data_IF_012122114016
#
_entry.id   IF_012122114016
#
_cell.length_a   1.000
_cell.length_b   1.000
_cell.length_c   1.000
_cell.angle_alpha   90.00
_cell.angle_beta   90.00
_cell.angle_gamma   90.00
#
_symmetry.space_group_name_H-M   'P 1'
#
loop_
_entity.id
_entity.type
_entity.pdbx_description
1 polymer ?
#
# COMPACT_ATOMS: atom_id res chain seq x y z
N UNK A 1 42.17 -29.47 -33.00
CA UNK A 1 41.92 -28.32 -32.62
C UNK A 1 40.65 -28.46 -31.97
N UNK A 2 40.37 -28.55 -30.39
CA UNK A 2 39.28 -28.93 -30.09
C UNK A 2 38.59 -27.62 -29.57
N UNK A 3 37.35 -27.45 -29.94
CA UNK A 3 36.52 -26.05 -29.46
C UNK A 3 35.91 -26.38 -27.93
N UNK A 4 36.75 -25.06 -27.28
CA UNK A 4 36.37 -25.10 -25.84
C UNK A 4 34.89 -24.72 -25.24
N UNK A 5 34.23 -25.48 -24.34
CA UNK A 5 33.05 -24.74 -24.03
C UNK A 5 32.28 -23.90 -23.78
N UNK A 6 31.68 -22.62 -24.32
CA UNK A 6 31.78 -21.51 -24.38
C UNK A 6 30.74 -21.64 -22.73
N UNK A 7 31.11 -20.97 -21.83
CA UNK A 7 30.41 -20.95 -20.46
C UNK A 7 28.74 -20.49 -20.65
N UNK A 8 28.86 -21.69 -19.79
CA UNK A 8 26.93 -21.16 -19.82
C UNK A 8 26.78 -20.22 -18.92
N UNK A 9 25.99 -19.08 -19.59
CA UNK A 9 25.84 -17.56 -19.04
C UNK A 9 25.44 -17.99 -17.12
N UNK A 10 26.38 -17.23 -16.49
CA UNK A 10 25.70 -16.97 -14.99
C UNK A 10 24.57 -16.19 -15.15
N UNK A 11 23.15 -16.64 -14.87
CA UNK A 11 22.53 -15.58 -14.85
C UNK A 11 22.95 -14.88 -13.72
N UNK A 12 22.93 -13.54 -13.60
CA UNK A 12 22.68 -12.69 -12.67
C UNK A 12 22.02 -13.50 -11.43
N UNK A 13 22.51 -13.67 -10.68
CA UNK A 13 21.50 -13.77 -9.26
C UNK A 13 21.46 -12.13 -8.84
N UNK A 14 20.04 -12.14 -9.09
CA UNK A 14 19.07 -10.75 -8.64
C UNK A 14 19.93 -10.06 -7.42
N UNK A 15 20.59 -8.84 -7.22
CA UNK A 15 21.23 -8.38 -6.18
C UNK A 15 20.36 -8.22 -5.11
N UNK A 16 20.10 -9.46 -4.37
CA UNK A 16 19.66 -9.85 -2.64
C UNK A 16 20.10 -8.29 -2.27
N UNK A 17 21.52 -7.80 -2.31
CA UNK A 17 21.82 -7.02 -1.35
C UNK A 17 21.16 -5.92 -1.10
N UNK A 18 21.62 -4.98 -2.78
CA UNK A 18 20.46 -4.21 -3.51
C UNK A 18 19.10 -3.98 -2.82
N UNK A 19 18.39 -5.59 -3.20
CA UNK A 19 17.13 -5.44 -2.19
C UNK A 19 16.83 -5.51 -1.00
N UNK A 20 17.82 -5.89 -0.34
CA UNK A 20 18.01 -6.09 1.39
C UNK A 20 17.91 -4.49 2.21
N UNK A 21 18.69 -3.38 1.17
CA UNK A 21 19.07 -2.27 1.17
C UNK A 21 17.49 -1.26 0.95
N UNK A 22 16.98 -1.57 -0.05
CA UNK A 22 15.74 -0.73 -1.02
C UNK A 22 15.09 -1.39 0.53
N UNK A 23 14.55 -2.71 0.30
CA UNK A 23 13.29 -3.13 1.24
C UNK A 23 13.57 -2.29 3.29
N UNK A 24 14.90 -2.29 3.75
CA UNK A 24 15.18 -1.86 4.75
C UNK A 24 14.45 -0.61 4.64
N UNK A 25 15.52 0.39 3.54
CA UNK A 25 15.12 1.92 3.46
C UNK A 25 13.43 2.34 3.47
N UNK A 26 12.73 1.33 3.01
CA UNK A 26 11.25 1.46 2.82
C UNK A 26 10.55 0.90 4.07
N UNK A 27 11.08 -0.52 5.03
CA UNK A 27 10.79 -0.41 6.32
C UNK A 27 10.95 0.26 7.32
N UNK A 28 11.81 1.00 7.17
CA UNK A 28 12.15 2.26 7.93
C UNK A 28 10.96 3.76 7.65
N UNK A 29 11.30 4.15 6.62
CA UNK A 29 9.96 5.05 6.01
C UNK A 29 8.48 4.97 6.38
N UNK A 30 8.07 3.19 6.10
CA UNK A 30 6.90 2.96 6.26
C UNK A 30 6.46 3.14 8.38
N UNK A 31 7.95 2.54 9.09
CA UNK A 31 7.97 2.69 10.13
C UNK A 31 7.32 3.95 10.79
N UNK A 32 8.24 5.17 10.38
CA UNK A 32 8.64 6.59 10.83
C UNK A 32 6.73 7.12 9.99
N UNK A 33 6.52 7.18 9.02
CA UNK A 33 5.26 7.68 8.20
C UNK A 33 3.84 7.14 9.42
N UNK A 34 3.94 5.53 9.78
CA UNK A 34 2.90 5.45 10.98
C UNK A 34 3.34 5.85 12.22
N UNK A 35 4.48 6.24 12.84
CA UNK A 35 5.02 6.53 14.07
C UNK A 35 4.32 8.46 14.00
N UNK A 36 4.71 8.89 13.07
CA UNK A 36 4.70 10.69 12.87
C UNK A 36 2.71 10.52 12.78
N UNK A 37 2.24 9.79 12.11
CA UNK A 37 0.83 9.90 12.03
C UNK A 37 0.58 10.16 13.43
N UNK A 38 0.30 8.81 14.37
CA UNK A 38 -0.17 8.81 15.64
C UNK A 38 0.50 10.32 16.65
N UNK A 39 1.95 10.24 16.35
CA UNK A 39 2.41 11.59 16.92
C UNK A 39 1.95 12.80 16.91
N UNK A 40 1.42 12.72 15.53
CA UNK A 40 0.71 14.52 15.04
C UNK A 40 -0.80 14.08 16.10
N UNK A 41 -1.08 13.47 15.49
CA UNK A 41 -2.90 13.07 15.96
C UNK A 41 -2.76 13.39 17.45
N UNK A 42 -2.18 12.61 18.06
CA UNK A 42 -1.85 12.59 20.00
C UNK A 42 -1.39 13.86 20.21
N UNK A 43 -0.23 14.68 19.60
CA UNK A 43 -0.34 16.35 20.28
C UNK A 43 -0.56 17.41 19.82
N UNK A 44 -1.40 17.44 19.20
CA UNK A 44 -2.63 17.87 18.70
C UNK A 44 -4.01 17.95 19.29
N UNK A 45 -4.42 16.96 19.29
CA UNK A 45 -5.19 16.73 20.40
C UNK A 45 -5.19 16.95 21.94
N UNK A 46 -3.94 16.80 21.79
CA UNK A 46 -3.71 17.80 23.36
C UNK A 46 -3.31 18.71 23.71
N UNK A 47 -3.60 19.49 22.74
CA UNK A 47 -3.68 20.79 22.61
C UNK A 47 -4.99 21.37 22.31
N UNK A 48 -5.53 20.49 22.65
CA UNK A 48 -7.23 20.77 22.57
C UNK A 48 -8.03 21.08 21.14
N UNK A 49 -7.02 20.84 20.14
CA UNK A 49 -7.45 20.76 18.59
C UNK A 49 -9.06 19.77 18.52
N UNK A 50 -10.27 20.23 17.86
CA UNK A 50 -11.00 19.22 17.92
C UNK A 50 -11.04 18.20 16.66
N UNK A 51 -11.77 16.84 16.53
CA UNK A 51 -11.42 16.00 16.36
C UNK A 51 -11.48 16.31 14.53
N UNK A 52 -12.14 17.71 13.94
CA UNK A 52 -12.12 17.66 12.81
C UNK A 52 -11.14 18.30 12.11
N UNK A 53 -10.47 19.41 12.93
CA UNK A 53 -9.24 20.25 12.80
C UNK A 53 -8.08 19.32 13.15
N UNK A 54 -7.58 18.12 13.64
CA UNK A 54 -6.92 17.01 13.77
C UNK A 54 -7.15 16.27 12.59
N UNK A 55 -7.80 15.87 12.31
CA UNK A 55 -8.49 15.02 10.82
C UNK A 55 -8.20 15.93 9.49
N UNK A 56 -8.28 17.27 9.94
CA UNK A 56 -7.74 17.79 8.59
C UNK A 56 -6.23 18.32 8.05
N UNK A 57 -5.59 18.23 9.24
CA UNK A 57 -4.21 17.75 9.20
C UNK A 57 -3.39 16.77 8.05
N UNK A 58 -3.97 16.06 7.85
CA UNK A 58 -4.11 14.46 7.18
C UNK A 58 -4.68 14.64 5.57
N UNK A 59 -5.29 15.70 5.19
CA UNK A 59 -5.74 16.02 3.79
C UNK A 59 -4.89 16.58 2.47
N UNK A 60 -3.61 17.35 2.86
CA UNK A 60 -2.90 17.00 1.69
C UNK A 60 -1.67 16.27 1.77
N UNK A 61 -1.86 15.21 2.85
CA UNK A 61 -1.08 13.96 3.03
C UNK A 61 -1.73 13.45 1.72
N UNK A 62 -3.11 13.04 1.74
CA UNK A 62 -3.57 12.39 1.10
C UNK A 62 -3.59 12.69 -0.29
N UNK A 63 -3.83 14.00 -0.51
CA UNK A 63 -4.32 14.37 -1.62
C UNK A 63 -2.57 14.37 -2.40
N UNK A 64 -1.34 14.98 -1.88
CA UNK A 64 -0.41 14.69 -2.20
C UNK A 64 0.05 13.17 -3.19
N UNK A 65 -0.87 12.28 -2.06
CA UNK A 65 -0.22 10.69 -2.37
C UNK A 65 -0.78 10.05 -3.74
N UNK A 66 -1.81 10.92 -3.92
CA UNK A 66 -2.74 10.77 -5.43
C UNK A 66 -1.60 11.12 -6.22
N UNK A 67 -0.93 12.29 -6.47
CA UNK A 67 -0.28 13.40 -7.78
C UNK A 67 0.91 12.84 -7.18
N UNK A 68 1.45 12.23 -6.31
CA UNK A 68 3.00 11.66 -6.26
C UNK A 68 2.54 10.12 -6.56
N UNK A 69 1.53 9.15 -6.42
CA UNK A 69 2.11 7.73 -7.09
C UNK A 69 1.54 8.05 -8.91
N UNK A 70 1.09 9.00 -9.14
CA UNK A 70 1.09 9.24 -10.59
C UNK A 70 2.50 9.87 -11.37
N UNK A 71 2.64 10.76 -10.62
CA UNK A 71 4.39 11.78 -11.24
C UNK A 71 5.43 10.22 -10.68
N UNK A 72 5.76 9.67 -9.13
CA UNK A 72 6.87 9.00 -8.46
C UNK A 72 6.80 7.98 -10.12
N UNK A 73 6.03 7.36 -10.58
CA UNK A 73 6.46 6.72 -11.43
C UNK A 73 7.12 6.93 -12.66
N UNK A 74 6.75 8.26 -13.18
CA UNK A 74 7.11 8.83 -13.61
C UNK A 74 8.91 9.03 -13.66
N UNK A 75 8.93 9.55 -12.65
CA UNK A 75 10.05 10.48 -11.71
C UNK A 75 11.01 9.01 -11.90
N UNK A 76 10.13 8.02 -11.30
CA UNK A 76 11.34 6.63 -11.03
C UNK A 76 11.87 6.21 -12.58
N UNK A 77 11.22 6.41 -13.51
CA UNK A 77 11.11 5.58 -15.09
C UNK A 77 12.29 6.63 -15.27
N UNK A 78 12.40 7.89 -15.27
CA UNK A 78 13.22 8.80 -15.92
C UNK A 78 14.31 9.23 -15.10
N UNK A 79 14.48 9.14 -13.72
CA UNK A 79 16.11 9.37 -12.68
C UNK A 79 16.39 7.86 -12.65
N UNK A 80 15.67 6.66 -12.05
CA UNK A 80 15.99 5.53 -11.92
C UNK A 80 15.69 5.74 -10.76
N UNK A 81 15.36 4.00 -9.84
CA UNK A 81 14.72 3.69 -8.96
C UNK A 81 15.51 4.13 -7.45
N UNK A 82 17.20 4.23 -7.28
CA UNK A 82 18.06 4.66 -7.09
C UNK A 82 17.87 6.26 -6.33
N UNK A 83 17.77 7.05 -7.28
CA UNK A 83 17.82 8.52 -6.88
C UNK A 83 15.94 8.76 -6.87
N UNK A 84 15.09 7.89 -6.63
CA UNK A 84 13.35 8.30 -6.47
C UNK A 84 13.47 7.85 -4.92
N UNK A 85 14.07 6.60 -4.75
CA UNK A 85 14.34 5.78 -3.42
C UNK A 85 15.02 7.20 -1.85
N UNK A 86 16.26 7.48 -2.60
CA UNK A 86 17.26 8.61 -2.29
C UNK A 86 16.12 10.01 -1.80
N UNK A 87 15.62 10.37 -3.40
CA UNK A 87 14.25 12.02 -3.06
C UNK A 87 13.48 11.87 -1.85
N UNK A 88 13.13 10.02 -1.82
CA UNK A 88 11.90 9.77 -1.14
C UNK A 88 11.95 10.32 0.79
N UNK A 89 13.17 9.33 0.51
CA UNK A 89 13.94 9.37 2.29
C UNK A 89 14.54 10.96 2.58
N UNK A 90 15.38 11.83 1.73
CA UNK A 90 15.48 13.15 1.64
C UNK A 90 14.19 14.07 2.18
N UNK A 91 13.01 13.98 1.28
CA UNK A 91 11.68 14.74 1.76
C UNK A 91 11.22 14.08 2.93
N UNK A 92 11.66 13.03 3.38
CA UNK A 92 10.81 12.36 4.70
C UNK A 92 11.59 13.37 5.34
N UNK A 93 12.92 13.49 5.88
CA UNK A 93 13.75 13.66 6.79
C UNK A 93 13.58 15.57 6.86
N UNK A 94 13.17 16.37 5.53
CA UNK A 94 12.76 17.84 5.70
C UNK A 94 11.59 17.86 6.29
N UNK A 95 10.49 17.13 6.08
CA UNK A 95 9.20 17.20 6.62
C UNK A 95 9.08 17.09 8.20
N UNK A 96 9.84 15.94 8.88
CA UNK A 96 10.27 15.86 10.35
C UNK A 96 11.15 16.76 10.95
N UNK A 97 12.01 17.64 10.66
CA UNK A 97 12.82 18.69 10.63
C UNK A 97 12.15 19.53 10.51
N UNK A 98 10.76 19.74 9.65
CA UNK A 98 9.96 21.07 9.69
C UNK A 98 9.35 21.15 10.91
N UNK A 99 8.98 19.67 11.69
CA UNK A 99 8.03 19.57 13.02
C UNK A 99 9.20 19.73 14.10
N UNK A 100 10.04 19.03 13.70
CA UNK A 100 10.93 19.07 15.35
C UNK A 100 11.81 20.60 15.46
N UNK A 101 11.79 21.30 14.76
CA UNK A 101 12.53 22.80 14.62
C UNK A 101 11.44 23.89 14.99
N UNK A 102 10.37 23.78 14.52
CA UNK A 102 9.31 24.59 14.43
C UNK A 102 9.01 25.19 15.42
N UNK A 103 9.19 26.31 15.92
CA UNK A 103 8.60 27.04 17.20
C UNK A 103 7.20 26.89 17.50
N UNK A 104 6.53 26.73 18.80
CA UNK A 104 5.32 26.66 18.88
C UNK A 104 4.53 27.25 18.29
N UNK A 105 4.90 28.41 18.28
CA UNK A 105 4.03 29.66 17.20
C UNK A 105 3.62 29.31 15.71
N UNK A 106 5.03 28.02 15.18
CA UNK A 106 4.42 27.52 13.75
C UNK A 106 3.69 26.66 13.50
N UNK A 107 3.58 26.08 15.13
CA UNK A 107 2.48 24.82 14.86
C UNK A 107 1.17 24.33 14.39
N UNK A 108 0.58 25.59 13.90
CA UNK A 108 -0.81 25.41 13.20
C UNK A 108 -1.40 24.57 11.93
N UNK A 109 -2.23 24.51 11.79
CA UNK A 109 -2.77 23.66 10.54
C UNK A 109 -2.29 23.92 9.50
N UNK A 110 -2.23 24.95 8.93
CA UNK A 110 -1.43 25.00 7.53
C UNK A 110 -0.03 24.32 7.39
N UNK A 111 0.85 24.83 8.60
CA UNK A 111 2.18 24.60 8.55
C UNK A 111 1.95 22.88 8.61
N UNK A 112 1.86 22.69 9.75
CA UNK A 112 1.33 21.25 10.06
C UNK A 112 1.09 20.15 8.50
N UNK A 113 -0.22 20.64 7.79
CA UNK A 113 -0.72 20.00 6.70
C UNK A 113 1.00 20.31 5.66
N UNK A 114 1.53 21.21 5.36
CA UNK A 114 2.34 20.86 4.61
C UNK A 114 3.78 20.31 4.65
N UNK A 115 3.74 20.09 5.99
CA UNK A 115 5.12 19.19 6.61
C UNK A 115 4.05 17.84 5.97
N UNK A 116 3.07 17.03 6.42
CA UNK A 116 2.33 15.74 6.14
C UNK A 116 1.90 15.78 4.70
N UNK A 117 2.37 16.92 3.87
CA UNK A 117 1.92 16.85 2.63
C UNK A 117 3.36 16.58 2.01
N UNK A 118 4.32 16.81 2.59
CA UNK A 118 5.66 16.69 1.96
C UNK A 118 6.18 14.73 2.63
N UNK A 119 5.78 14.49 3.89
CA UNK A 119 5.68 13.11 4.33
C UNK A 119 4.78 12.20 3.46
N UNK A 120 3.61 12.56 2.74
CA UNK A 120 3.08 11.93 1.63
C UNK A 120 3.78 11.45 0.97
N UNK A 121 4.39 12.73 0.07
CA UNK A 121 5.30 12.92 -1.09
C UNK A 121 6.82 11.90 -0.99
N UNK A 122 7.50 11.68 -0.14
CA UNK A 122 8.11 10.84 0.32
C UNK A 122 7.83 9.18 0.50
N UNK A 123 6.43 8.89 0.98
CA UNK A 123 6.15 7.63 1.31
C UNK A 123 6.29 7.49 0.14
N UNK A 124 5.36 8.29 -1.18
CA UNK A 124 4.61 7.49 -2.26
C UNK A 124 6.25 7.71 -3.06
N UNK A 125 7.26 8.15 -3.07
CA UNK A 125 8.54 7.71 -3.93
C UNK A 125 8.92 6.48 -3.38
N UNK A 126 9.61 6.30 -2.10
CA UNK A 126 10.06 5.14 -1.60
C UNK A 126 9.19 3.94 -1.87
N UNK A 127 7.93 3.82 -1.29
CA UNK A 127 7.27 3.12 -2.05
C UNK A 127 7.30 2.49 -3.48
N UNK A 128 7.51 3.47 -4.55
CA UNK A 128 7.52 3.51 -6.01
C UNK A 128 8.79 2.52 -6.38
N UNK A 129 10.06 3.14 -5.68
CA UNK A 129 11.37 2.57 -6.00
C UNK A 129 11.29 1.05 -5.49
N UNK A 130 10.83 0.76 -4.38
CA UNK A 130 10.74 -0.32 -3.36
C UNK A 130 9.95 -1.63 -4.25
N UNK A 131 9.04 -1.34 -4.69
CA UNK A 131 7.66 -2.26 -5.33
C UNK A 131 8.34 -2.48 -6.65
N UNK A 132 8.92 -1.20 -7.45
CA UNK A 132 9.62 -1.15 -8.98
C UNK A 132 10.38 -2.41 -8.85
N UNK A 133 11.84 -2.26 -7.60
CA UNK A 133 12.76 -3.40 -7.91
C UNK A 133 12.50 -4.44 -7.75
N UNK A 134 11.85 -5.05 -7.06
CA UNK A 134 11.17 -5.93 -6.92
C UNK A 134 11.24 -6.79 -8.36
N UNK A 135 10.34 -6.21 -9.40
CA UNK A 135 10.05 -7.06 -11.01
C UNK A 135 11.95 -7.07 -11.14
N UNK A 136 13.14 -6.62 -11.01
CA UNK A 136 13.76 -5.87 -11.23
C UNK A 136 15.23 -7.14 -11.21
N UNK A 137 14.75 -7.44 -9.87
CA UNK A 137 15.56 -8.53 -8.69
C UNK A 137 15.57 -9.93 -9.16
N UNK A 138 13.67 -10.23 -10.13
CA UNK A 138 13.24 -11.44 -10.04
C UNK A 138 13.75 -11.90 -11.36
N UNK A 139 14.17 -13.72 -11.24
CA UNK A 139 14.53 -13.95 -12.65
C UNK A 139 13.37 -13.88 -13.72
N UNK A 140 13.26 -13.82 -14.93
CA UNK A 140 12.36 -13.82 -16.02
C UNK A 140 11.82 -14.88 -16.15
N UNK A 141 10.56 -15.15 -15.95
CA UNK A 141 9.68 -16.34 -16.14
C UNK A 141 9.30 -16.66 -14.33
N UNK A 142 10.23 -16.95 -13.44
CA UNK A 142 9.96 -16.81 -11.73
C UNK A 142 8.89 -16.16 -11.77
N UNK A 143 7.41 -16.34 -11.84
CA UNK A 143 6.21 -15.74 -11.48
C UNK A 143 6.03 -16.56 -9.77
N UNK A 144 6.50 -17.29 -9.67
CA UNK A 144 6.67 -17.81 -7.89
C UNK A 144 7.43 -17.21 -6.97
N UNK A 145 8.72 -16.81 -7.58
CA UNK A 145 9.70 -16.05 -6.83
C UNK A 145 8.90 -14.35 -6.79
N UNK A 146 8.32 -13.96 -7.93
CA UNK A 146 7.99 -12.19 -7.84
C UNK A 146 6.46 -12.43 -6.70
N UNK A 147 5.43 -13.73 -7.11
CA UNK A 147 4.43 -13.17 -6.06
C UNK A 147 5.21 -13.23 -4.57
N UNK A 148 6.11 -14.35 -4.11
CA UNK A 148 6.29 -14.12 -2.67
C UNK A 148 7.05 -13.00 -2.15
N UNK A 149 8.01 -12.27 -3.16
CA UNK A 149 8.69 -11.06 -2.62
C UNK A 149 7.87 -9.86 -2.65
N UNK A 150 6.34 -10.06 -3.77
CA UNK A 150 5.66 -9.15 -3.30
C UNK A 150 4.84 -8.92 -2.29
N UNK A 151 4.53 -10.60 -2.20
CA UNK A 151 3.48 -10.43 -0.60
C UNK A 151 3.92 -10.52 0.60
N UNK A 152 5.65 -10.54 0.39
CA UNK A 152 6.31 -10.04 1.82
C UNK A 152 6.39 -8.63 1.67
N UNK A 153 6.87 -7.77 1.18
CA UNK A 153 7.33 -6.58 0.86
C UNK A 153 5.96 -5.71 1.17
N UNK A 154 4.34 -6.50 0.55
CA UNK A 154 3.79 -5.45 0.78
C UNK A 154 2.71 -6.09 2.44
N UNK A 155 3.06 -7.11 3.02
CA UNK A 155 2.59 -7.58 3.86
C UNK A 155 3.07 -7.20 5.13
N UNK A 156 4.84 -7.31 5.33
CA UNK A 156 5.68 -6.40 6.07
C UNK A 156 5.53 -4.77 5.88
N UNK A 157 5.32 -4.08 4.97
CA UNK A 157 5.00 -2.76 5.09
C UNK A 157 3.65 -2.73 6.39
N UNK A 158 2.40 -3.23 5.85
CA UNK A 158 1.42 -2.95 6.67
C UNK A 158 1.00 -3.16 7.65
N UNK A 159 1.59 -4.54 8.67
CA UNK A 159 2.70 -4.74 9.66
C UNK A 159 3.28 -3.52 10.38
N UNK A 160 4.36 -3.34 9.81
CA UNK A 160 5.50 -2.45 9.95
C UNK A 160 4.49 -1.11 10.54
N UNK A 161 3.72 -0.82 9.71
CA UNK A 161 2.74 1.10 9.95
C UNK A 161 1.92 0.43 11.13
N UNK A 162 1.17 -0.82 11.64
CA UNK A 162 0.55 -0.69 12.30
C UNK A 162 1.81 -0.59 14.02
N UNK A 163 2.84 -1.40 13.51
CA UNK A 163 3.81 -1.06 14.74
C UNK A 163 4.58 0.14 15.02
N UNK A 164 3.79 1.47 13.92
CA UNK A 164 4.88 2.36 13.83
C UNK A 164 3.45 3.31 14.67
N UNK A 165 2.23 3.18 15.10
CA UNK A 165 1.17 3.57 15.23
C UNK A 165 1.64 3.50 16.83
N UNK A 166 1.87 2.53 17.15
CA UNK A 166 2.39 2.09 18.78
C UNK A 166 3.50 3.25 18.96
N UNK A 167 4.47 2.90 18.41
CA UNK A 167 6.22 3.45 18.43
C UNK A 167 5.71 5.31 18.33
N UNK A 168 4.41 5.70 17.42
CA UNK A 168 4.50 7.37 17.89
C UNK A 168 3.85 7.54 19.15
N UNK A 169 3.24 6.88 19.56
CA UNK A 169 2.55 7.22 20.64
C UNK A 169 3.58 6.90 22.06
N UNK A 170 3.99 6.00 22.08
CA UNK A 170 5.33 5.80 23.06
C UNK A 170 6.32 6.78 22.96
N UNK A 171 7.14 7.34 21.59
CA UNK A 171 8.28 8.11 21.37
C UNK A 171 7.37 9.37 22.19
N UNK A 172 6.06 10.27 21.76
CA UNK A 172 5.87 11.24 22.11
C UNK A 172 5.46 11.20 23.62
N UNK A 173 5.03 10.13 24.32
CA UNK A 173 5.22 9.78 25.88
C UNK A 173 6.61 9.87 26.57
N UNK A 174 7.67 9.15 26.08
CA UNK A 174 8.35 9.16 26.68
C UNK A 174 9.70 10.24 26.68
N UNK A 175 9.28 11.20 25.12
CA UNK A 175 10.91 12.16 24.34
C UNK A 175 9.71 13.24 24.19
N UNK A 176 8.48 13.51 24.01
CA UNK A 176 7.73 14.57 23.88
C UNK A 176 8.17 15.07 22.02
N UNK A 177 6.69 15.52 21.99
CA UNK A 177 6.81 16.02 20.01
C UNK A 177 8.24 16.07 19.41
N UNK A 178 9.35 17.17 19.99
CA UNK A 178 10.11 17.64 19.32
C UNK A 178 11.42 16.55 18.81
N UNK A 179 11.54 15.82 20.20
CA UNK A 179 12.58 15.05 20.66
C UNK A 179 12.14 13.95 19.65
N UNK A 180 10.99 13.55 19.69
CA UNK A 180 10.68 12.38 18.86
C UNK A 180 10.96 12.57 17.48
N UNK A 181 9.98 13.56 16.87
CA UNK A 181 10.58 13.93 15.33
C UNK A 181 11.80 14.02 15.23
N UNK A 182 12.88 14.43 16.34
CA UNK A 182 14.48 14.30 15.78
C UNK A 182 14.60 13.32 15.56
N UNK A 183 14.21 12.03 17.09
CA UNK A 183 14.88 10.97 16.54
C UNK A 183 14.04 10.29 15.10
N UNK A 184 12.85 10.15 14.65
CA UNK A 184 12.99 9.41 13.50
C UNK A 184 13.39 10.15 12.39
N UNK A 185 13.47 11.63 12.24
CA UNK A 185 14.62 12.15 11.25
C UNK A 185 16.18 11.65 11.18
N UNK A 186 16.40 11.02 12.33
CA UNK A 186 17.67 10.49 12.58
C UNK A 186 17.93 9.17 12.39
N UNK A 187 16.76 8.09 12.52
CA UNK A 187 16.54 7.07 11.72
C UNK A 187 16.59 6.83 10.77
N UNK A 188 15.77 7.94 9.71
CA UNK A 188 15.60 8.02 8.34
C UNK A 188 16.84 8.64 7.62
N UNK A 189 17.61 9.20 8.52
CA UNK A 189 18.94 9.78 8.04
C UNK A 189 19.93 8.42 8.00
N UNK A 190 19.70 8.15 8.95
CA UNK A 190 20.90 6.49 8.70
C UNK A 190 20.35 5.72 7.53
N UNK A 191 19.12 4.98 7.63
CA UNK A 191 18.25 4.32 6.00
C UNK A 191 19.26 5.39 5.05
N UNK A 192 19.11 6.07 4.86
CA UNK A 192 19.64 6.89 4.05
C UNK A 192 20.82 6.77 3.51
N UNK A 193 21.84 7.06 4.50
CA UNK A 193 23.62 7.04 4.17
C UNK A 193 23.55 5.64 4.08
N UNK A 194 23.46 4.87 4.81
CA UNK A 194 23.19 3.14 4.92
C UNK A 194 23.00 2.56 3.16
N UNK A 195 21.84 3.15 2.79
CA UNK A 195 21.40 2.84 1.71
C UNK A 195 22.45 3.39 0.32
N UNK A 196 22.89 5.05 0.45
CA UNK A 196 23.51 5.67 -0.57
C UNK A 196 25.40 5.14 0.41
N UNK A 197 25.87 4.73 0.80
CA UNK A 197 27.05 4.28 0.96
C UNK A 197 27.21 2.65 0.44
N UNK A 198 26.23 1.89 0.69
CA UNK A 198 26.49 0.04 0.90
C UNK A 198 25.66 -0.38 -0.64
N UNK A 199 24.58 0.70 -1.54
CA UNK A 199 23.91 0.38 -2.79
C UNK A 199 25.21 0.38 -3.74
N UNK A 200 25.38 -0.64 -4.72
CA UNK A 200 26.20 -0.81 -5.70
C UNK A 200 25.37 -0.53 -6.57
N UNK A 201 26.13 -0.09 -8.04
CA UNK A 201 25.64 0.25 -9.32
C UNK A 201 24.47 0.71 -9.21
N UNK A 202 23.40 0.58 -10.49
CA UNK A 202 21.80 1.57 -10.92
C UNK A 202 20.88 0.00 -10.57
N UNK A 203 19.64 0.78 -10.05
CA UNK A 203 18.51 0.13 -9.84
C UNK A 203 17.83 0.03 -11.09
N UNK A 204 17.46 -0.27 -12.25
CA UNK A 204 16.89 -0.15 -13.00
C UNK A 204 17.81 1.02 -13.53
N UNK A 205 17.35 0.69 -15.24
CA UNK A 205 18.28 1.81 -16.57
C UNK A 205 17.30 2.72 -16.20
N UNK A 206 17.75 4.40 -15.70
CA UNK A 206 17.12 5.37 -16.62
C UNK A 206 16.47 5.39 -18.02
N UNK A 207 15.15 6.17 -18.29
CA UNK A 207 15.17 5.50 -19.56
C UNK A 207 14.78 7.92 -19.59
N UNK A 208 15.77 8.44 -20.20
CA UNK A 208 15.64 9.67 -20.47
C UNK A 208 14.76 10.21 -21.51
N UNK A 209 14.47 8.72 -21.98
CA UNK A 209 13.37 9.36 -23.20
C UNK A 209 11.47 9.48 -22.96
N UNK A 210 11.88 8.57 -21.36
CA UNK A 210 10.53 8.52 -20.93
C UNK A 210 9.36 10.23 -21.10
N UNK A 211 8.27 9.69 -21.63
CA UNK A 211 7.18 10.52 -21.70
C UNK A 211 6.15 10.64 -20.71
N UNK A 212 5.50 11.78 -20.21
CA UNK A 212 4.55 11.66 -18.93
C UNK A 212 3.10 11.01 -19.74
N UNK A 213 3.03 11.45 -21.08
CA UNK A 213 1.47 10.29 -21.84
C UNK A 213 1.80 8.98 -21.47
N UNK A 214 3.01 8.60 -21.96
CA UNK A 214 3.51 6.81 -21.51
C UNK A 214 2.71 6.51 -20.59
N UNK A 215 2.66 6.99 -19.64
CA UNK A 215 1.77 6.58 -18.03
C UNK A 215 0.67 6.36 -18.52
N UNK A 216 -0.25 6.92 -19.00
CA UNK A 216 -1.46 6.42 -19.78
C UNK A 216 -1.90 5.24 -20.84
N UNK A 217 -0.60 4.88 -21.41
CA UNK A 217 -0.75 4.31 -22.72
C UNK A 217 0.03 2.88 -21.86
N UNK A 218 -1.11 2.17 -21.04
CA UNK A 218 -0.87 0.81 -20.48
C UNK A 218 -1.82 -0.22 -21.14
N UNK A 219 -1.49 -1.50 -21.00
CA UNK A 219 -1.76 -1.98 -22.03
C UNK A 219 -3.01 -2.46 -21.03
N UNK A 220 -4.28 -3.33 -21.86
CA UNK A 220 -5.36 -3.58 -21.19
C UNK A 220 -5.88 -3.93 -20.19
N UNK A 221 -4.93 -5.35 -19.62
CA UNK A 221 -4.58 -5.72 -18.65
C UNK A 221 -4.09 -5.42 -17.32
N UNK A 222 -3.48 -3.83 -17.50
CA UNK A 222 -2.85 -3.16 -16.78
C UNK A 222 -4.31 -1.52 -16.04
N UNK A 223 -4.83 -1.64 -17.45
CA UNK A 223 -6.56 -0.65 -16.96
C UNK A 223 -7.28 -1.18 -16.60
N UNK A 224 -7.39 -2.67 -16.76
CA UNK A 224 -8.47 -3.30 -16.10
C UNK A 224 -7.65 -3.75 -14.57
N UNK A 225 -7.22 -3.96 -14.37
CA UNK A 225 -6.73 -4.00 -13.11
C UNK A 225 -6.24 -3.28 -12.36
N UNK A 226 -6.42 -1.71 -12.68
CA UNK A 226 -6.14 -0.72 -11.89
C UNK A 226 -7.44 -0.09 -11.55
N UNK A 227 -8.48 -0.75 -12.66
CA UNK A 227 -9.76 0.10 -12.33
C UNK A 227 -10.12 -0.81 -11.47
N UNK A 228 -10.28 -2.14 -11.48
CA UNK A 228 -10.62 -3.48 -10.84
C UNK A 228 -10.01 -2.46 -9.19
N UNK A 229 -9.20 -2.13 -8.94
CA UNK A 229 -7.99 -1.62 -7.26
C UNK A 229 -8.29 -0.53 -7.01
N UNK A 230 -9.61 0.45 -8.24
CA UNK A 230 -10.60 1.56 -7.45
C UNK A 230 -11.19 1.36 -6.60
N UNK A 231 -12.02 0.36 -7.14
CA UNK A 231 -13.26 -0.72 -6.32
C UNK A 231 -12.95 -1.39 -5.37
N UNK A 232 -11.98 -2.06 -5.58
CA UNK A 232 -11.12 -2.83 -4.04
C UNK A 232 -11.17 -2.12 -2.92
N UNK A 233 -10.27 -0.99 -3.15
CA UNK A 233 -10.27 -0.24 -2.10
C UNK A 233 -10.97 0.85 -1.86
N UNK A 234 -11.63 1.41 -2.30
CA UNK A 234 -12.98 1.76 -2.32
C UNK A 234 -14.07 1.53 -1.26
N UNK A 235 -14.45 -0.08 -1.57
CA UNK A 235 -14.88 -1.12 -0.83
C UNK A 235 -14.66 -1.27 0.53
N UNK A 236 -13.23 -1.22 1.00
CA UNK A 236 -12.91 -1.15 2.33
C UNK A 236 -12.87 0.32 3.32
N UNK A 237 -12.83 1.13 2.22
CA UNK A 237 -12.56 2.47 2.93
C UNK A 237 -13.71 2.95 3.31
N UNK A 238 -14.71 2.90 2.54
CA UNK A 238 -16.44 3.08 2.54
C UNK A 238 -16.95 3.30 3.85
N UNK A 239 -16.45 1.98 4.62
CA UNK A 239 -16.93 1.54 5.92
C UNK A 239 -15.75 1.96 6.89
N UNK A 240 -14.42 1.33 6.91
CA UNK A 240 -13.19 0.70 8.06
C UNK A 240 -13.05 2.70 7.80
N UNK A 241 -12.28 3.55 7.55
CA UNK A 241 -12.14 4.79 7.60
C UNK A 241 -12.50 5.57 8.25
N UNK A 242 -13.89 5.75 8.51
CA UNK A 242 -15.00 6.63 8.83
C UNK A 242 -15.85 6.21 10.01
N UNK A 243 -16.60 5.26 8.87
CA UNK A 243 -18.12 4.50 8.90
C UNK A 243 -17.69 3.62 10.37
N UNK A 244 -16.83 2.53 10.55
CA UNK A 244 -16.73 1.53 11.61
C UNK A 244 -16.15 2.49 12.99
N UNK A 245 -15.05 3.36 12.86
CA UNK A 245 -14.81 4.25 14.32
C UNK A 245 -15.48 5.34 14.66
N UNK A 246 -16.84 5.70 13.95
CA UNK A 246 -17.70 6.27 14.33
C UNK A 246 -18.75 5.86 15.03
N UNK A 247 -19.43 4.45 14.46
CA UNK A 247 -20.27 3.22 14.67
C UNK A 247 -19.70 2.61 16.17
N UNK A 248 -18.83 2.42 16.56
CA UNK A 248 -17.83 1.53 17.73
C UNK A 248 -17.85 3.17 18.80
N UNK A 249 -17.60 3.99 18.26
CA UNK A 249 -17.28 5.48 19.50
C UNK A 249 -18.65 5.46 19.77
N UNK A 250 -19.89 6.21 19.04
CA UNK A 250 -20.82 6.41 18.82
C UNK A 250 -21.78 5.99 19.01
N UNK A 251 -22.24 4.83 19.11
CA UNK A 251 -23.41 3.99 19.21
C UNK A 251 -22.72 2.80 20.08
N UNK A 252 -21.75 1.91 19.93
CA UNK A 252 -21.49 1.04 20.93
C UNK A 252 -20.67 1.40 22.37
N UNK A 253 -20.29 3.11 22.03
CA UNK A 253 -20.01 3.28 23.44
C UNK A 253 -18.23 2.82 24.03
N UNK A 254 -17.58 2.39 22.47
CA UNK A 254 -16.73 2.38 22.82
C UNK A 254 -15.30 3.53 23.00
N UNK A 255 -14.53 3.13 23.87
CA UNK A 255 -13.59 4.13 24.06
C UNK A 255 -12.81 4.62 22.61
N UNK A 256 -11.65 5.45 22.69
CA UNK A 256 -11.04 5.78 21.54
C UNK A 256 -9.46 4.84 21.77
N UNK A 257 -9.16 4.27 22.62
CA UNK A 257 -8.44 2.80 23.14
C UNK A 257 -8.74 2.07 22.36
N UNK A 258 -9.55 1.62 22.91
CA UNK A 258 -10.48 0.65 22.11
C UNK A 258 -10.60 0.28 20.57
N UNK A 259 -11.09 1.54 19.92
CA UNK A 259 -11.28 1.35 18.86
C UNK A 259 -10.05 1.58 17.79
N UNK A 260 -8.66 2.43 18.19
CA UNK A 260 -7.71 2.82 17.74
C UNK A 260 -6.86 1.42 17.88
N UNK A 261 -7.36 0.60 19.06
CA UNK A 261 -6.08 -0.71 19.24
C UNK A 261 -6.81 -1.74 17.81
N UNK A 262 -8.24 -2.02 18.24
CA UNK A 262 -9.12 -2.71 17.55
C UNK A 262 -8.43 -2.75 16.06
N UNK A 263 -8.30 -1.80 15.82
CA UNK A 263 -7.95 -0.90 13.89
C UNK A 263 -6.29 -1.14 13.67
N UNK A 264 -5.09 -0.98 14.53
CA UNK A 264 -4.49 -1.35 14.85
C UNK A 264 -3.53 -2.73 14.64
N UNK A 265 -4.15 -3.94 15.70
CA UNK A 265 -4.08 -5.14 15.72
C UNK A 265 -4.79 -5.53 14.71
N UNK A 266 -5.84 -4.87 14.28
CA UNK A 266 -6.65 -5.74 12.27
C UNK A 266 -5.59 -5.34 11.44
N UNK A 267 -5.09 -4.07 10.95
CA UNK A 267 -3.97 -3.46 10.47
C UNK A 267 -2.24 -4.79 10.20
N UNK A 268 -2.35 -5.02 11.27
CA UNK A 268 -1.08 -5.95 11.53
C UNK A 268 -1.60 -7.38 11.16
N UNK A 269 -2.55 -7.70 11.78
CA UNK A 269 -2.94 -9.30 11.11
C UNK A 269 -3.36 -9.04 9.71
N UNK A 270 -3.92 -7.96 8.94
CA UNK A 270 -4.48 -7.99 7.83
C UNK A 270 -2.59 -7.76 6.81
N UNK A 271 -1.74 -7.33 7.43
CA UNK A 271 -0.03 -7.90 7.05
C UNK A 271 0.36 -8.64 7.18
N UNK A 272 0.19 -9.38 8.52
CA UNK A 272 0.67 -10.68 8.37
C UNK A 272 0.16 -11.60 7.58
N UNK A 273 -1.34 -11.98 7.31
CA UNK A 273 -1.72 -12.38 6.25
C UNK A 273 -1.34 -12.30 4.96
N UNK A 274 -1.28 -10.96 4.57
CA UNK A 274 -0.78 -10.77 2.95
C UNK A 274 0.33 -11.12 2.93
N UNK A 275 1.44 -11.18 4.05
CA UNK A 275 3.04 -11.57 3.63
C UNK A 275 2.56 -13.09 3.07
N UNK A 276 2.11 -13.91 4.07
CA UNK A 276 1.64 -15.36 3.93
C UNK A 276 1.10 -15.72 2.82
N UNK A 277 0.43 -14.69 2.55
CA UNK A 277 -0.63 -14.78 0.91
C UNK A 277 -0.09 -15.95 -0.15
N UNK A 278 1.36 -15.88 -0.46
CA UNK A 278 1.56 -16.80 -1.69
C UNK A 278 1.25 -18.50 -0.62
N UNK A 279 1.54 -18.88 0.48
CA UNK A 279 1.80 -19.98 1.01
C UNK A 279 0.57 -20.21 1.29
N UNK A 280 -0.97 -19.46 1.16
CA UNK A 280 -2.44 -19.56 1.70
C UNK A 280 -3.18 -19.98 0.33
N UNK A 281 -2.55 -19.33 -0.42
CA UNK A 281 -2.79 -19.19 -2.24
C UNK A 281 -3.15 -20.72 -2.82
N UNK A 282 -1.17 -20.86 -2.85
CA UNK A 282 -0.75 -22.21 -3.57
C UNK A 282 -1.05 -23.47 -3.06
N UNK A 283 -1.82 -23.72 -1.54
CA UNK A 283 -2.13 -24.46 -1.05
C UNK A 283 -3.30 -25.20 -1.69
N UNK A 284 -4.32 -24.02 -2.67
CA UNK A 284 -5.20 -24.72 -3.17
C UNK A 284 -5.10 -24.69 -4.58
N UNK A 285 -3.48 -23.75 -4.91
CA UNK A 285 -3.14 -23.59 -6.05
C UNK A 285 -2.39 -24.79 -7.10
N UNK A 286 -1.55 -25.45 -5.85
CA UNK A 286 -0.67 -26.42 -6.09
C UNK A 286 -0.99 -27.82 -6.49
N UNK A 287 -2.57 -28.48 -6.35
CA UNK A 287 -2.97 -29.26 -6.96
C UNK A 287 -3.71 -28.92 -8.47
N UNK A 288 -2.97 -27.71 -8.82
CA UNK A 288 -3.13 -27.10 -10.03
C UNK A 288 -2.26 -27.08 -10.95
N UNK A 289 -0.57 -26.80 -10.25
CA UNK A 289 0.40 -26.64 -10.90
C UNK A 289 0.20 -24.93 -11.57
N UNK A 290 -0.81 -23.91 -10.89
CA UNK A 290 -0.86 -22.54 -11.61
C UNK A 290 -0.98 -21.46 -10.22
N UNK A 291 -0.16 -20.18 -11.08
CA UNK A 291 0.01 -18.79 -10.22
C UNK A 291 -1.18 -18.39 -10.64
N UNK A 292 -1.42 -17.54 -9.14
CA UNK A 292 -2.79 -16.45 -9.37
C UNK A 292 -2.74 -15.88 -10.44
N UNK A 293 -4.47 -15.75 -11.13
CA UNK A 293 -4.76 -15.19 -12.11
C UNK A 293 -6.05 -14.01 -11.92
N UNK A 294 -6.52 -13.76 -13.22
CA UNK A 294 -7.76 -12.56 -13.01
C UNK A 294 -8.98 -13.42 -12.48
N UNK A 295 -9.29 -14.81 -12.57
CA UNK A 295 -9.91 -15.51 -11.84
C UNK A 295 -9.82 -15.64 -10.50
N UNK A 296 -8.49 -16.15 -10.39
CA UNK A 296 -8.54 -15.65 -8.87
C UNK A 296 -8.68 -14.76 -8.08
N UNK A 297 -8.03 -13.43 -8.79
CA UNK A 297 -8.40 -12.25 -7.89
C UNK A 297 -10.39 -12.48 -7.74
N UNK A 298 -11.25 -12.54 -9.00
CA UNK A 298 -12.59 -12.46 -8.96
C UNK A 298 -13.43 -13.53 -7.93
N UNK A 299 -12.69 -15.06 -8.27
CA UNK A 299 -13.07 -15.34 -7.06
C UNK A 299 -12.99 -15.16 -4.84
N UNK A 300 -11.91 -14.49 -4.79
CA UNK A 300 -11.56 -14.01 -3.94
C UNK A 300 -12.31 -12.40 -3.72
N UNK A 301 -12.93 -11.86 -4.88
CA UNK A 301 -13.86 -10.68 -4.47
C UNK A 301 -15.44 -11.53 -3.80
N UNK A 302 -15.62 -12.02 -4.91
CA UNK A 302 -16.61 -12.82 -4.52
C UNK A 302 -16.98 -13.25 -2.78
N UNK A 303 -16.35 -14.26 -2.60
CA UNK A 303 -16.12 -14.16 -1.31
C UNK A 303 -16.12 -13.28 -0.47
N UNK A 304 -15.37 -11.97 -0.99
CA UNK A 304 -14.89 -10.87 0.31
C UNK A 304 -16.56 -9.94 0.40
N UNK A 305 -17.51 -10.01 -0.87
CA UNK A 305 -18.22 -9.30 -0.62
C UNK A 305 -19.42 -9.97 0.27
N UNK A 306 -19.46 -11.08 0.22
CA UNK A 306 -20.54 -11.76 1.35
C UNK A 306 -20.00 -11.08 2.78
N UNK A 307 -18.46 -10.77 3.32
CA UNK A 307 -18.62 -10.00 4.72
C UNK A 307 -19.33 -8.44 4.97
N UNK A 308 -18.98 -8.17 4.29
CA UNK A 308 -19.75 -6.68 4.29
C UNK A 308 -21.13 -6.85 4.40
N UNK A 309 -21.81 -7.38 3.24
CA UNK A 309 -23.18 -7.98 3.55
C UNK A 309 -23.91 -8.61 4.58
N UNK A 310 -23.04 -9.88 5.44
CA UNK A 310 -23.59 -10.95 6.62
C UNK A 310 -23.11 -9.29 7.64
N UNK A 311 -22.47 -8.51 7.80
CA UNK A 311 -21.87 -7.74 8.68
C UNK A 311 -23.19 -6.88 8.89
N UNK A 312 -23.86 -6.29 7.91
CA UNK A 312 -25.30 -5.65 8.11
C UNK A 312 -26.68 -5.93 8.14
N UNK A 313 -26.60 -7.73 7.48
CA UNK A 313 -27.94 -8.37 7.97
C UNK A 313 -27.68 -8.65 9.14
N UNK A 314 -26.57 -9.25 10.07
CA UNK A 314 -26.76 -9.00 11.25
C UNK A 314 -27.05 -7.47 12.13
N UNK A 315 -26.53 -6.87 11.70
CA UNK A 315 -26.86 -5.15 12.58
C UNK A 315 -28.46 -5.06 11.95
N UNK A 316 -29.01 -5.87 11.00
CA UNK A 316 -30.35 -5.65 10.50
C UNK A 316 -31.42 -6.73 11.56
N UNK A 317 -30.96 -7.48 11.80
CA UNK A 317 -31.62 -8.77 12.56
C UNK A 317 -30.92 -8.50 14.29
N UNK A 318 -30.48 -7.04 14.48
CA UNK A 318 -30.65 -6.75 16.23
C UNK A 318 -29.31 -8.10 16.84
N UNK A 319 -28.45 -8.28 15.93
CA UNK A 319 -27.22 -8.92 16.79
C UNK A 319 -26.43 -8.24 17.64
N UNK A 320 -25.48 -8.82 18.30
CA UNK A 320 -24.47 -7.65 19.22
C UNK A 320 -23.72 -7.27 17.89
N UNK A 321 -23.98 -5.68 18.53
CA UNK A 321 -23.01 -4.60 17.46
C UNK A 321 -21.54 -5.42 17.40
N UNK A 322 -20.99 -5.67 18.67
CA UNK A 322 -19.78 -5.81 19.25
C UNK A 322 -19.31 -6.83 18.14
N UNK A 323 -19.90 -8.18 18.65
CA UNK A 323 -20.08 -8.88 17.71
C UNK A 323 -20.18 -9.80 16.27
N UNK A 324 -21.27 -8.51 16.04
CA UNK A 324 -21.53 -8.79 14.72
C UNK A 324 -20.41 -7.75 13.89
N UNK A 325 -19.66 -7.00 14.40
CA UNK A 325 -18.43 -6.14 13.69
C UNK A 325 -17.20 -7.03 14.08
N UNK A 326 -16.92 -7.11 15.29
CA UNK A 326 -15.60 -8.46 15.37
C UNK A 326 -15.43 -9.38 13.94
N UNK A 327 -16.34 -10.43 14.41
CA UNK A 327 -16.42 -11.68 14.03
C UNK A 327 -16.99 -11.56 12.72
N UNK A 328 -16.94 -10.40 11.79
CA UNK A 328 -16.73 -10.10 10.64
C UNK A 328 -15.87 -9.22 9.80
N UNK A 329 -15.27 -8.52 10.63
CA UNK A 329 -14.31 -7.55 9.99
C UNK A 329 -13.38 -8.63 10.13
N UNK A 330 -12.77 -9.45 11.03
CA UNK A 330 -11.59 -10.57 10.90
C UNK A 330 -11.33 -11.42 9.83
N UNK A 331 -12.71 -12.28 9.13
CA UNK A 331 -12.25 -12.64 7.60
C UNK A 331 -12.80 -12.21 6.61
N UNK A 332 -13.10 -10.92 6.79
CA UNK A 332 -13.25 -9.22 5.72
C UNK A 332 -11.91 -9.30 5.58
N UNK A 333 -10.98 -9.12 6.70
CA UNK A 333 -9.05 -8.61 6.82
C UNK A 333 -8.81 -10.08 5.96
N UNK A 334 -8.85 -11.00 5.97
CA UNK A 334 -7.89 -12.06 5.73
C UNK A 334 -8.17 -12.12 4.22
N UNK A 335 -9.99 -12.43 4.16
CA UNK A 335 -9.82 -12.58 2.08
C UNK A 335 -9.83 -11.10 1.43
N UNK A 336 -9.58 -10.25 1.93
CA UNK A 336 -9.17 -8.80 1.66
C UNK A 336 -7.31 -8.38 1.28
N UNK A 337 -6.61 -9.53 2.28
CA UNK A 337 -5.06 -9.29 2.18
C UNK A 337 -4.70 -10.26 1.55
N UNK A 338 -5.65 -11.35 1.13
CA UNK A 338 -5.37 -12.62 0.07
C UNK A 338 -5.53 -11.70 -1.31
N UNK A 339 -6.75 -10.88 -1.39
CA UNK A 339 -6.75 -10.58 -2.69
C UNK A 339 -6.01 -9.53 -3.22
N UNK A 340 -5.54 -8.42 -2.26
CA UNK A 340 -5.14 -7.25 -2.55
C UNK A 340 -3.81 -7.73 -2.77
N UNK A 341 -2.98 -8.98 -1.88
CA UNK A 341 -1.62 -9.81 -2.67
C UNK A 341 -1.66 -10.11 -3.81
N UNK A 342 -2.64 -10.49 -4.05
CA UNK A 342 -3.10 -11.24 -5.40
C UNK A 342 -2.98 -10.09 -7.07
N UNK A 343 -3.93 -8.95 -6.47
CA UNK A 343 -3.48 -7.64 -7.15
C UNK A 343 -2.37 -6.86 -7.35
N UNK A 344 -1.70 -7.11 -6.10
CA UNK A 344 -0.30 -6.45 -6.06
C UNK A 344 0.86 -7.13 -6.57
N UNK A 345 0.53 -8.53 -6.90
CA UNK A 345 1.41 -9.58 -8.13
C UNK A 345 0.74 -9.56 -9.14
N UNK A 346 -0.16 -9.20 -9.31
CA UNK A 346 -0.70 -9.28 -10.82
C UNK A 346 -0.45 -7.97 -11.64
N UNK A 347 0.17 -6.79 -10.87
CA UNK A 347 0.45 -5.50 -11.70
C UNK A 347 1.93 -5.84 -12.07
N UNK A 348 2.69 -6.05 -11.48
CA UNK A 348 4.13 -6.67 -11.88
C UNK A 348 3.86 -7.92 -12.56
N UNK A 349 2.99 -8.78 -12.62
CA UNK A 349 3.30 -10.16 -13.65
C UNK A 349 2.73 -9.43 -15.12
N UNK A 350 1.71 -8.33 -15.11
CA UNK A 350 1.49 -7.70 -16.54
C UNK A 350 2.05 -6.56 -16.74
N UNK A 351 2.97 -5.91 -16.54
CA UNK A 351 3.78 -5.00 -16.24
C UNK A 351 5.23 -5.36 -17.60
N UNK A 352 5.28 -4.93 -18.12
CA UNK A 352 7.32 -5.08 -19.29
C UNK A 352 8.18 -4.79 -18.18
N UNK A 353 9.20 -5.21 -18.38
CA UNK A 353 10.32 -4.56 -17.25
C UNK A 353 11.11 -3.33 -17.61
N UNK A 354 10.65 -2.68 -18.72
CA UNK A 354 11.24 -1.24 -19.33
C UNK A 354 10.05 -0.68 -18.81
N UNK A 355 8.57 -0.77 -18.68
CA UNK A 355 7.69 -0.09 -18.33
C UNK A 355 7.18 -0.22 -16.86
N UNK A 356 7.93 -1.07 -16.28
CA UNK A 356 7.56 -1.46 -14.30
C UNK A 356 7.12 -0.12 -13.85
N UNK A 357 7.59 0.77 -13.81
CA UNK A 357 7.35 2.39 -13.29
C UNK A 357 6.38 2.68 -13.15
N UNK A 358 6.54 2.68 -14.42
CA UNK A 358 5.22 4.22 -15.30
C UNK A 358 3.71 3.14 -14.86
N UNK A 359 3.60 1.70 -15.32
CA UNK A 359 2.31 1.01 -14.97
C UNK A 359 2.15 0.71 -13.16
N UNK A 360 3.11 0.88 -12.52
CA UNK A 360 2.78 0.23 -11.16
C UNK A 360 2.91 1.78 -10.62
N UNK A 361 3.00 3.07 -11.02
CA UNK A 361 2.93 4.12 -10.88
C UNK A 361 1.22 4.77 -10.94
N UNK A 362 0.74 4.30 -12.18
CA UNK A 362 -0.19 4.05 -12.46
C UNK A 362 -1.25 3.49 -11.93
N UNK A 363 -0.87 2.24 -11.52
CA UNK A 363 -1.97 1.27 -10.57
C UNK A 363 -1.99 2.19 -9.54
N UNK A 364 -1.10 2.39 -8.56
CA UNK A 364 -0.59 3.44 -7.78
C UNK A 364 -1.37 4.32 -7.14
N UNK A 365 -1.45 5.11 -8.31
CA UNK A 365 -2.50 6.04 -8.40
C UNK A 365 -4.05 5.83 -8.45
N UNK A 366 -4.09 4.62 -9.17
CA UNK A 366 -5.77 4.28 -8.91
C UNK A 366 -5.88 3.77 -7.46
N UNK A 367 -5.61 3.35 -6.98
CA UNK A 367 -5.65 2.39 -5.92
C UNK A 367 -5.17 3.69 -4.76
N UNK A 368 -4.81 5.21 -5.19
CA UNK A 368 -5.08 6.21 -4.34
C UNK A 368 -6.26 7.14 -4.65
N UNK A 369 -7.15 6.94 -5.88
CA UNK A 369 -8.51 7.48 -5.89
C UNK A 369 -9.17 6.49 -5.35
N UNK A 370 -8.96 5.21 -5.24
CA UNK A 370 -10.09 4.14 -4.95
C UNK A 370 -10.13 4.71 -3.07
N UNK A 371 -9.18 4.95 -2.52
CA UNK A 371 -9.12 5.29 -0.79
C UNK A 371 -9.90 6.61 -0.97
N UNK A 372 -9.43 7.53 -1.72
CA UNK A 372 -9.99 8.82 -1.25
C UNK A 372 -11.67 8.50 -1.56
N UNK A 373 -12.14 8.02 -2.79
CA UNK A 373 -13.47 7.80 -3.01
C UNK A 373 -13.75 7.28 -2.07
N UNK A 374 -13.61 6.00 -1.27
CA UNK A 374 -14.64 5.39 -0.33
C UNK A 374 -14.53 5.84 0.58
N UNK A 375 -13.21 7.06 1.40
CA UNK A 375 -13.32 8.04 2.26
C UNK A 375 -13.95 9.16 2.59
N UNK A 376 -14.46 9.70 1.20
CA UNK A 376 -15.62 10.81 0.70
C UNK A 376 -17.07 9.91 1.13
N UNK A 377 -17.60 9.00 0.12
CA UNK A 377 -18.29 7.82 0.42
C UNK A 377 -18.47 7.74 1.96
N UNK A 378 -17.29 7.32 2.92
CA UNK A 378 -18.17 6.90 3.65
C UNK A 378 -18.95 8.26 4.61
N UNK A 379 -18.19 8.87 4.59
CA UNK A 379 -19.44 10.17 4.95
C UNK A 379 -20.75 10.26 4.66
N UNK A 380 -20.40 10.49 3.55
CA UNK A 380 -21.66 10.32 2.66
C UNK A 380 -22.79 9.21 3.04
N UNK A 381 -22.15 7.59 3.17
CA UNK A 381 -23.32 6.66 3.17
C UNK A 381 -23.62 6.52 4.77
N UNK A 382 -22.72 7.27 5.85
CA UNK A 382 -23.00 6.98 6.42
C UNK A 382 -24.05 7.93 7.48
N UNK A 383 -24.51 9.51 6.69
CA UNK A 383 -25.36 10.15 6.71
C UNK A 383 -26.42 9.58 6.32
N UNK A 384 -26.55 8.68 5.00
CA UNK A 384 -27.68 8.53 4.58
C UNK A 384 -28.59 7.43 5.62
N UNK A 385 -28.10 6.14 6.04
CA UNK A 385 -28.53 5.29 6.76
C UNK A 385 -26.83 4.67 7.59
N UNK A 386 -26.31 5.21 8.05
CA UNK A 386 -25.50 4.40 8.99
C UNK A 386 -24.39 4.15 8.81
N UNK A 387 -23.91 2.80 9.40
CA UNK A 387 -22.99 1.38 9.13
C UNK A 387 -23.65 0.75 7.50
N UNK A 388 -25.08 0.63 7.96
CA UNK A 388 -25.61 -0.41 6.74
C UNK A 388 -25.29 0.12 5.76
N UNK A 389 -25.28 1.44 5.29
CA UNK A 389 -25.10 2.21 3.51
C UNK A 389 -23.74 1.86 3.45
N UNK A 390 -22.82 1.98 4.35
CA UNK A 390 -21.76 1.86 4.31
C UNK A 390 -21.23 0.64 3.60
N UNK A 391 -21.87 -0.40 4.41
CA UNK A 391 -21.66 -2.43 4.63
C UNK A 391 -22.19 -2.84 2.96
N UNK A 392 -23.12 -2.10 2.43
CA UNK A 392 -23.56 -2.68 1.21
C UNK A 392 -23.34 -2.11 0.06
N UNK A 393 -22.75 -0.57 0.48
CA UNK A 393 -21.58 -0.18 -0.96
C UNK A 393 -20.65 -0.99 -0.88
N UNK A 394 -19.76 -1.68 0.01
CA UNK A 394 -18.92 -2.05 0.22
C UNK A 394 -18.99 -3.72 -0.59
N UNK A 395 -19.93 -4.39 -0.17
CA UNK A 395 -20.63 -5.23 -0.89
C UNK A 395 -20.24 -5.14 -2.74
N UNK A 396 -21.20 -3.87 -3.13
CA UNK A 396 -21.16 -3.73 -4.35
C UNK A 396 -20.10 -3.23 -4.97
N UNK A 397 -19.39 -2.48 -4.64
CA UNK A 397 -18.04 -2.71 -4.80
C UNK A 397 -16.92 -3.84 -4.85
N UNK A 398 -16.96 -4.15 -4.14
CA UNK A 398 -16.62 -5.50 -4.24
C UNK A 398 -16.83 -6.80 -5.28
N UNK A 399 -18.10 -6.74 -5.66
CA UNK A 399 -18.44 -7.37 -6.55
C UNK A 399 -18.29 -6.37 -8.24
N UNK A 400 -18.56 -5.20 -8.28
CA UNK A 400 -17.65 -4.47 -9.18
C UNK A 400 -16.03 -4.69 -9.30
N UNK A 401 -15.48 -4.95 -8.38
CA UNK A 401 -13.87 -5.66 -8.50
C UNK A 401 -14.05 -6.90 -8.74
N UNK A 402 -14.33 -7.59 -8.96
CA UNK A 402 -14.69 -9.09 -9.20
C UNK A 402 -14.95 -9.35 -10.56
N UNK A 403 -16.38 -8.17 -10.91
CA UNK A 403 -16.53 -8.32 -12.30
C UNK A 403 -15.39 -7.64 -13.51
N UNK A 404 -14.89 -6.91 -13.09
CA UNK A 404 -13.82 -6.21 -13.80
C UNK A 404 -12.26 -7.35 -13.82
N UNK A 405 -12.38 -7.80 -12.35
CA UNK A 405 -11.25 -9.03 -12.73
C UNK A 405 -11.62 -9.79 -13.33
N UNK A 406 -12.75 -10.70 -13.78
CA UNK A 406 -12.90 -11.75 -15.01
C UNK A 406 -12.50 -11.36 -16.33
N UNK A 407 -12.13 -10.02 -16.38
CA UNK A 407 -11.63 -9.14 -17.70
C UNK A 407 -10.43 -9.26 -17.94
N UNK A 408 -9.30 -9.90 -16.96
CA UNK A 408 -8.36 -10.03 -17.05
C UNK A 408 -7.34 -11.35 -17.42
N UNK A 409 -6.00 -11.34 -18.23
CA UNK A 409 -5.48 -12.20 -19.00
C UNK A 409 -5.30 -13.94 -17.75
N UNK A 410 -5.95 -14.85 -18.53
CA UNK A 410 -5.76 -16.09 -17.94
C UNK A 410 -4.46 -15.97 -17.90
N UNK A 411 -3.79 -16.99 -17.00
CA UNK A 411 -2.21 -17.35 -17.27
C UNK A 411 -2.29 -18.13 -18.20
N UNK A 412 -2.95 -18.94 -18.86
CA UNK A 412 -2.77 -20.08 -20.48
C UNK A 412 -2.70 -18.61 -21.58
N UNK A 413 -3.22 -17.94 -21.30
CA UNK A 413 -3.14 -16.64 -22.20
C UNK A 413 -2.27 -15.61 -21.92
N UNK A 414 -1.39 -15.81 -21.10
CA UNK A 414 -0.16 -15.11 -20.65
C UNK A 414 1.32 -15.96 -21.47
N UNK A 415 1.23 -16.81 -21.46
CA UNK A 415 1.98 -18.21 -21.58
C UNK A 415 2.43 -18.30 -22.82
N UNK A 416 0.88 -18.42 -23.83
CA UNK A 416 1.14 -18.81 -24.83
C UNK A 416 1.51 -16.76 -25.88
N UNK A 417 1.04 -15.65 -25.38
CA UNK A 417 1.67 -14.45 -25.56
C UNK A 417 3.20 -14.72 -25.34
N UNK A 418 3.95 -14.44 -24.74
CA UNK A 418 5.41 -14.69 -24.79
C UNK A 418 6.09 -15.96 -25.25
N UNK A 419 5.17 -16.95 -25.05
CA UNK A 419 6.19 -18.03 -26.29
C UNK A 419 6.11 -17.57 -27.74
N UNK A 420 4.85 -16.46 -28.36
CA UNK A 420 5.01 -16.18 -29.60
C UNK A 420 5.78 -15.12 -29.75
N UNK A 421 6.00 -14.42 -28.56
CA UNK A 421 7.04 -13.31 -29.06
C UNK A 421 8.85 -13.83 -29.00
N UNK A 422 9.14 -14.93 -29.02
CA UNK A 422 10.33 -15.64 -28.87
C UNK A 422 10.55 -15.72 -30.45
N UNK A 423 11.46 -14.95 -31.57
CA UNK A 423 11.86 -15.42 -32.67
C UNK A 423 12.52 -16.22 -32.75
N UNK A 424 11.79 -17.08 -33.75
CA UNK A 424 12.58 -18.75 -34.16
C UNK A 424 13.68 -18.61 -34.62
#
# INVERSE_FOLDING_TARGET
MASAPTAAGQQPRGDLRNYALVTGAYWTDTLVDGATRTLVLFYFDRLGYSPLQVASLFILYEVAGVLTNLLGGFLAARWGLKVTLFMGLGVQILALLMLGFAPASLLVVPYVMASQALSGVAKDLTKMSSKSAVKLLVAEGDQSALYRWVAILTGSKNALKGVGFFLGGLLLTLTGFRAATLIMAGATLIALLLASRLMHGHLGNPDKGAKFRQMFSNDRAVNVLAAARIFLFASRDVWFVVGLPFFLYSVLGWSFWQVGTLLAVWVIGYGAVQAAAPRLVRRRAQDAGREPDGRSAAWLALALALWPAAIAIALSAHVDGTLAIVAGLVPFGVVFALNSAVHSYLILAYSDKDRVTMSVGFYYMANALGRLTGTVLSGVMYELDGLSACLWTSSAFVLAAGALSLLLPSEMARTRRAGASQPA
#
